data_IF_615698695792
#
_entry.id   IF_615698695792
#
_cell.length_a   1.000
_cell.length_b   1.000
_cell.length_c   1.000
_cell.angle_alpha   90.00
_cell.angle_beta   90.00
_cell.angle_gamma   90.00
#
_symmetry.space_group_name_H-M   'P 1'
#
loop_
_entity.id
_entity.type
_entity.pdbx_description
1 polymer ?
#
# COMPACT_ATOMS: atom_id res chain seq x y z
N UNK A 1 19.83 -21.11 61.70
CA UNK A 1 21.11 -21.60 62.31
C UNK A 1 22.14 -22.16 61.52
N UNK A 2 22.82 -21.35 61.25
CA UNK A 2 24.30 -22.26 61.39
C UNK A 2 24.51 -23.31 60.62
N UNK A 3 26.17 -23.18 59.83
CA UNK A 3 27.33 -22.68 59.52
C UNK A 3 28.13 -23.72 58.74
N UNK A 4 28.65 -22.87 57.85
CA UNK A 4 29.87 -22.56 57.12
C UNK A 4 31.06 -23.89 56.56
N UNK A 5 30.86 -22.97 55.57
CA UNK A 5 32.33 -23.74 54.94
C UNK A 5 33.22 -24.96 55.13
N UNK A 6 34.09 -25.17 53.96
CA UNK A 6 35.71 -25.09 53.72
C UNK A 6 35.64 -26.39 52.40
N UNK A 7 36.21 -25.92 51.73
CA UNK A 7 37.27 -25.56 50.72
C UNK A 7 37.91 -26.40 49.67
N UNK A 8 38.60 -25.76 48.83
CA UNK A 8 40.27 -26.36 47.98
C UNK A 8 39.78 -27.25 47.47
N UNK A 9 40.39 -27.10 46.11
CA UNK A 9 40.95 -28.57 44.86
C UNK A 9 40.79 -27.53 43.76
N UNK A 10 41.84 -26.40 43.45
CA UNK A 10 42.60 -25.75 42.49
C UNK A 10 43.79 -26.66 41.11
N UNK A 11 42.99 -26.91 40.32
CA UNK A 11 44.16 -27.04 39.35
C UNK A 11 43.94 -25.99 37.91
N UNK A 12 44.98 -25.27 37.88
CA UNK A 12 45.21 -24.18 36.72
C UNK A 12 46.15 -25.26 36.07
N UNK A 13 45.89 -25.11 34.79
CA UNK A 13 47.09 -25.35 33.25
C UNK A 13 46.83 -24.10 32.53
N UNK A 14 48.14 -23.72 32.71
CA UNK A 14 48.78 -22.98 31.57
C UNK A 14 49.05 -22.97 30.57
N UNK A 15 49.20 -21.98 29.06
CA UNK A 15 49.56 -22.96 28.00
C UNK A 15 49.99 -21.03 27.45
N UNK A 16 51.01 -20.53 28.30
CA UNK A 16 51.73 -19.04 27.48
C UNK A 16 52.39 -19.73 26.75
N UNK A 17 51.89 -18.95 25.47
CA UNK A 17 53.11 -19.11 23.86
C UNK A 17 52.97 -17.42 23.96
N UNK A 18 54.43 -17.22 24.15
CA UNK A 18 54.42 -15.12 23.53
C UNK A 18 54.99 -15.82 22.35
N UNK A 19 55.10 -15.36 21.64
CA UNK A 19 55.98 -14.45 20.13
C UNK A 19 54.59 -13.81 19.69
N UNK A 20 56.13 -12.78 20.28
CA UNK A 20 56.28 -11.28 18.87
C UNK A 20 55.62 -10.61 18.61
N UNK A 21 54.62 -9.58 18.90
CA UNK A 21 54.48 -8.27 18.08
C UNK A 21 55.81 -8.08 17.13
N UNK A 22 55.41 -8.10 15.35
CA UNK A 22 56.13 -7.13 14.19
C UNK A 22 54.83 -6.48 14.58
N UNK A 23 55.52 -4.91 14.74
CA UNK A 23 54.73 -3.68 14.72
C UNK A 23 55.00 -3.31 12.86
N UNK A 24 53.65 -3.61 12.18
CA UNK A 24 53.37 -3.94 10.61
C UNK A 24 52.24 -2.23 10.57
N UNK A 25 53.32 -1.57 10.37
CA UNK A 25 52.43 -0.30 9.88
C UNK A 25 51.28 -0.24 8.82
N UNK A 26 50.06 -0.37 9.18
CA UNK A 26 48.57 -1.07 8.72
C UNK A 26 48.67 0.92 8.11
N UNK A 27 48.61 1.38 6.90
CA UNK A 27 48.24 2.36 6.46
C UNK A 27 46.84 2.44 6.61
N UNK A 28 46.33 3.62 6.95
CA UNK A 28 44.96 3.69 7.24
C UNK A 28 44.29 3.57 5.61
N UNK A 29 43.69 2.14 5.58
CA UNK A 29 43.05 2.17 4.26
C UNK A 29 41.95 3.04 4.56
N UNK A 30 41.67 4.48 4.07
CA UNK A 30 40.31 4.68 4.20
C UNK A 30 39.33 3.90 3.33
N UNK A 31 38.69 3.11 4.27
CA UNK A 31 37.51 2.50 3.54
C UNK A 31 36.70 3.84 3.81
N UNK A 32 36.53 3.77 2.37
CA UNK A 32 35.87 4.76 1.20
C UNK A 32 34.50 3.57 2.29
N UNK A 33 33.83 4.39 3.18
CA UNK A 33 32.32 4.20 3.38
C UNK A 33 31.26 4.43 1.74
N UNK A 34 31.37 3.57 1.43
CA UNK A 34 30.64 2.99 -0.01
C UNK A 34 28.86 3.23 0.54
N UNK A 35 28.53 4.63 0.53
CA UNK A 35 27.49 5.18 1.18
C UNK A 35 26.49 4.84 0.28
N UNK A 36 25.53 3.25 0.21
CA UNK A 36 24.83 2.71 -0.49
C UNK A 36 24.08 3.90 -0.71
N UNK A 37 23.60 4.56 -1.59
CA UNK A 37 22.85 5.84 -1.74
C UNK A 37 21.66 4.92 -1.84
N UNK A 38 20.81 4.42 -0.91
CA UNK A 38 19.97 4.01 -1.36
C UNK A 38 18.83 5.12 -2.39
N UNK A 39 18.26 4.31 -3.17
CA UNK A 39 17.39 5.25 -4.21
C UNK A 39 16.31 5.85 -3.07
N UNK A 40 15.90 7.00 -2.95
CA UNK A 40 15.19 7.68 -2.42
C UNK A 40 14.06 7.64 -3.02
N UNK A 41 12.69 7.64 -3.39
CA UNK A 41 11.14 8.29 -4.06
C UNK A 41 10.69 8.79 -3.65
N UNK A 42 10.40 9.73 -3.62
CA UNK A 42 9.73 10.81 -3.03
C UNK A 42 7.96 10.93 -3.99
N UNK A 43 6.87 10.95 -2.84
CA UNK A 43 5.46 10.74 -3.63
C UNK A 43 4.66 11.52 -2.88
N UNK A 44 3.99 12.63 -3.36
CA UNK A 44 3.03 13.58 -2.53
C UNK A 44 1.49 13.14 -2.97
N UNK A 45 0.37 13.13 -1.98
CA UNK A 45 -0.54 13.08 -2.25
C UNK A 45 -1.46 14.46 -1.74
N UNK A 46 -1.60 15.27 -2.62
CA UNK A 46 -3.10 16.11 -2.15
C UNK A 46 -4.20 15.61 -2.23
N UNK A 47 -4.98 15.95 -0.75
CA UNK A 47 -6.09 15.55 -0.27
C UNK A 47 -6.80 16.74 -0.53
N UNK A 48 -8.46 15.82 -1.12
CA UNK A 48 -9.33 17.11 -0.87
C UNK A 48 -10.70 16.31 0.62
N UNK A 49 -11.28 17.02 1.27
CA UNK A 49 -12.09 16.08 2.29
C UNK A 49 -12.86 18.00 2.40
N UNK A 50 -14.53 17.63 2.31
CA UNK A 50 -15.47 18.50 2.25
C UNK A 50 -14.59 19.95 1.63
N UNK A 51 -14.32 20.68 2.60
CA UNK A 51 -13.79 22.32 1.64
C UNK A 51 -12.33 22.53 2.46
N UNK A 52 -11.64 21.32 2.92
CA UNK A 52 -10.35 21.13 3.35
C UNK A 52 -9.50 20.46 1.89
N UNK A 53 -8.40 21.20 1.90
CA UNK A 53 -7.57 21.10 1.04
C UNK A 53 -5.98 20.90 1.81
N UNK A 54 -4.94 20.07 1.51
CA UNK A 54 -3.52 19.44 2.28
C UNK A 54 -2.98 18.77 1.61
N UNK A 55 -1.87 18.77 1.49
CA UNK A 55 -0.65 17.80 1.06
C UNK A 55 -0.16 16.65 2.25
N UNK A 56 0.52 16.16 1.93
CA UNK A 56 1.42 15.05 2.85
C UNK A 56 2.21 14.44 1.48
N UNK A 57 3.62 14.26 1.55
CA UNK A 57 4.80 13.74 0.84
C UNK A 57 5.78 12.95 2.32
N UNK A 58 5.38 11.47 1.09
CA UNK A 58 6.47 10.80 1.56
C UNK A 58 7.41 10.18 1.05
N UNK A 59 8.49 9.84 1.39
CA UNK A 59 9.76 9.05 0.94
C UNK A 59 9.69 7.74 1.00
N UNK A 60 10.20 7.15 0.09
CA UNK A 60 10.37 5.91 0.26
C UNK A 60 11.30 5.20 0.08
N UNK A 61 12.15 4.41 0.63
CA UNK A 61 13.26 3.54 0.03
C UNK A 61 12.88 2.62 -0.68
N UNK A 62 13.93 1.59 -1.36
CA UNK A 62 13.97 0.68 -2.33
C UNK A 62 12.79 -0.19 -2.37
N UNK A 63 12.38 -0.75 -1.31
CA UNK A 63 11.52 -1.65 -0.65
C UNK A 63 10.28 -0.91 -0.48
N UNK A 64 9.99 0.47 -1.19
CA UNK A 64 8.72 1.26 -0.67
C UNK A 64 8.68 1.19 1.11
N UNK A 65 9.61 1.26 1.59
CA UNK A 65 8.99 2.09 2.87
C UNK A 65 8.71 3.02 3.43
N UNK A 66 8.44 3.60 4.22
CA UNK A 66 8.26 5.26 4.36
C UNK A 66 9.08 5.35 5.19
N UNK A 67 10.04 6.14 4.51
CA UNK A 67 11.64 6.60 5.88
C UNK A 67 11.19 7.83 6.17
N UNK A 68 10.39 8.86 5.57
CA UNK A 68 9.83 10.16 6.11
C UNK A 68 8.59 10.53 5.52
N UNK A 69 8.27 11.06 6.61
CA UNK A 69 6.40 12.25 6.42
C UNK A 69 6.87 13.43 6.46
N UNK A 70 6.61 14.66 5.50
CA UNK A 70 5.73 15.80 6.03
C UNK A 70 4.95 16.35 5.18
N UNK A 71 4.72 17.59 5.38
CA UNK A 71 3.78 18.07 4.99
C UNK A 71 2.79 17.86 6.23
N UNK A 72 1.23 18.53 5.84
CA UNK A 72 0.24 18.51 6.81
C UNK A 72 -0.72 17.27 7.27
N UNK A 73 0.45 16.56 8.17
CA UNK A 73 0.64 14.97 8.28
C UNK A 73 -0.52 14.96 9.47
N UNK A 74 -0.33 15.90 10.57
CA UNK A 74 -1.03 15.88 11.64
C UNK A 74 -2.59 16.14 11.68
N UNK A 75 -2.72 16.66 10.06
CA UNK A 75 -4.63 17.23 9.62
C UNK A 75 -4.81 15.77 9.15
N UNK A 76 -4.04 15.14 7.99
CA UNK A 76 -4.27 14.26 7.73
C UNK A 76 -4.42 13.03 8.80
N UNK A 77 -3.60 12.42 9.88
CA UNK A 77 -3.77 11.53 10.96
C UNK A 77 -5.30 12.14 11.00
N UNK A 78 -5.34 13.19 11.51
CA UNK A 78 -6.79 13.62 12.39
C UNK A 78 -7.68 13.02 11.76
N UNK A 79 -7.93 13.47 10.25
CA UNK A 79 -9.06 13.42 9.38
C UNK A 79 -9.56 11.86 9.24
N UNK A 80 -8.16 10.85 9.18
CA UNK A 80 -8.58 9.48 8.71
C UNK A 80 -9.07 9.04 10.67
N UNK A 81 -8.38 9.34 11.50
CA UNK A 81 -8.53 8.59 12.64
C UNK A 81 -10.15 9.35 13.23
N UNK A 82 -10.79 10.66 12.66
CA UNK A 82 -11.68 11.28 13.29
C UNK A 82 -13.46 10.47 12.23
N UNK A 83 -12.94 10.07 11.16
CA UNK A 83 -14.06 9.36 10.60
C UNK A 83 -14.88 8.01 10.96
N UNK A 84 -14.18 7.79 12.45
CA UNK A 84 -14.79 6.63 13.34
C UNK A 84 -14.38 5.47 12.75
N UNK A 85 -13.51 5.00 11.89
CA UNK A 85 -12.32 4.19 11.84
C UNK A 85 -12.22 4.11 10.47
N UNK A 86 -10.77 3.80 9.94
CA UNK A 86 -10.42 3.68 9.03
C UNK A 86 -11.02 2.54 7.93
N UNK A 87 -11.87 1.56 8.63
CA UNK A 87 -12.80 0.43 8.24
C UNK A 87 -13.83 0.72 7.45
N UNK A 88 -14.08 2.07 6.95
CA UNK A 88 -15.17 2.68 5.73
C UNK A 88 -14.51 3.77 5.19
N UNK A 89 -13.65 4.57 5.33
CA UNK A 89 -12.85 5.81 4.36
C UNK A 89 -12.73 5.12 3.14
N UNK A 90 -12.91 5.82 2.40
CA UNK A 90 -13.17 6.18 0.61
C UNK A 90 -12.58 7.13 -0.06
N UNK A 91 -11.61 6.47 -0.67
CA UNK A 91 -10.76 7.60 -1.26
C UNK A 91 -10.57 7.34 -2.81
N UNK A 92 -11.04 8.64 -3.38
CA UNK A 92 -11.17 8.77 -5.06
C UNK A 92 -9.90 9.61 -5.43
N UNK A 93 -9.03 8.48 -6.15
CA UNK A 93 -7.58 8.95 -6.81
C UNK A 93 -8.65 9.54 -8.16
N UNK A 94 -8.09 11.04 -8.29
CA UNK A 94 -8.98 11.52 -9.25
C UNK A 94 -8.13 12.75 -10.28
N UNK A 95 -6.46 12.36 -9.73
CA UNK A 95 -5.40 12.61 -10.91
C UNK A 95 -4.08 11.50 -10.45
N UNK A 96 -3.45 11.42 -11.34
CA UNK A 96 -2.15 10.89 -11.14
C UNK A 96 -0.96 11.79 -12.47
N UNK A 97 0.07 12.44 -11.80
CA UNK A 97 0.82 13.35 -12.55
C UNK A 97 1.31 12.18 -13.55
N UNK A 98 2.27 12.73 -14.79
CA UNK A 98 3.10 12.03 -15.55
C UNK A 98 3.70 11.44 -15.37
N UNK A 99 5.04 11.84 -14.28
CA UNK A 99 5.77 10.67 -13.40
C UNK A 99 5.31 9.55 -12.97
N UNK A 100 3.64 9.61 -12.47
CA UNK A 100 3.35 8.68 -11.45
C UNK A 100 3.58 9.06 -10.13
N UNK A 101 3.78 9.66 -9.54
CA UNK A 101 4.52 10.33 -7.86
C UNK A 101 3.94 11.33 -7.50
N UNK A 102 2.96 11.81 -8.54
CA UNK A 102 1.64 12.92 -7.29
C UNK A 102 0.58 12.41 -7.72
N UNK A 103 -0.74 12.48 -6.53
CA UNK A 103 -2.10 12.00 -6.96
C UNK A 103 -2.75 12.96 -6.44
N UNK A 104 -4.24 13.14 -6.88
CA UNK A 104 -4.78 14.39 -6.04
C UNK A 104 -5.85 13.11 -5.84
N UNK A 105 -6.00 13.07 -4.22
CA UNK A 105 -7.08 12.18 -3.40
C UNK A 105 -8.13 12.82 -2.59
N UNK A 106 -9.71 12.41 -3.21
CA UNK A 106 -10.56 13.08 -2.28
C UNK A 106 -10.70 11.88 -1.26
N UNK A 107 -11.52 12.91 -0.42
CA UNK A 107 -11.80 11.52 0.43
C UNK A 107 -13.12 11.28 1.27
N UNK A 108 -13.48 10.09 1.74
CA UNK A 108 -15.39 10.67 2.13
C UNK A 108 -15.70 9.47 2.99
N UNK A 109 -16.46 9.67 3.58
CA UNK A 109 -17.09 8.68 5.21
C UNK A 109 -17.12 7.58 4.41
N UNK A 110 -17.39 6.91 3.60
CA UNK A 110 -18.28 6.24 3.16
C UNK A 110 -18.17 5.56 1.37
N UNK A 111 -18.21 4.49 0.76
CA UNK A 111 -18.28 4.55 -0.62
C UNK A 111 -19.23 4.54 -0.92
N UNK A 112 -20.68 4.89 -0.23
CA UNK A 112 -21.55 5.52 -0.96
C UNK A 112 -21.49 6.74 -1.18
N UNK A 113 -21.10 7.64 -0.26
CA UNK A 113 -20.83 9.00 -0.59
C UNK A 113 -19.74 9.37 -1.50
N UNK A 114 -18.84 8.43 -1.99
CA UNK A 114 -17.68 8.85 -2.56
C UNK A 114 -18.77 8.20 -4.49
N UNK A 115 -19.83 6.87 -4.06
CA UNK A 115 -20.38 6.94 -5.39
C UNK A 115 -21.24 7.56 -5.70
N UNK A 116 -22.18 8.58 -4.80
CA UNK A 116 -23.07 9.68 -4.84
C UNK A 116 -22.34 10.77 -5.31
N UNK A 117 -21.19 11.49 -5.10
CA UNK A 117 -20.15 12.29 -5.93
C UNK A 117 -20.10 11.81 -7.49
N UNK A 118 -19.72 10.48 -7.41
CA UNK A 118 -19.22 10.14 -8.69
C UNK A 118 -20.65 10.12 -9.82
N UNK A 119 -21.90 10.32 -9.38
CA UNK A 119 -22.83 9.99 -10.03
C UNK A 119 -23.19 8.70 -10.67
N UNK A 120 -22.76 7.37 -9.56
CA UNK A 120 -22.83 6.40 -10.03
C UNK A 120 -23.86 5.31 -9.35
N UNK A 121 -24.65 5.20 -10.72
CA UNK A 121 -26.37 4.85 -10.30
C UNK A 121 -26.26 3.02 -9.99
N UNK A 122 -25.55 2.66 -9.04
CA UNK A 122 -25.76 1.34 -8.85
C UNK A 122 -27.09 0.17 -8.81
N UNK A 123 -28.28 1.54 -9.05
CA UNK A 123 -29.33 0.81 -9.41
C UNK A 123 -29.40 0.08 -10.76
N UNK A 124 -28.25 0.62 -11.66
CA UNK A 124 -28.83 0.41 -13.12
C UNK A 124 -27.38 -0.93 -12.85
N UNK A 125 -26.50 -1.00 -12.38
CA UNK A 125 -25.87 -2.02 -11.72
C UNK A 125 -25.83 -3.49 -11.16
N UNK A 126 -27.16 -3.58 -11.59
CA UNK A 126 -27.62 -5.26 -11.24
C UNK A 126 -28.38 -5.78 -10.02
N UNK A 127 -29.37 -5.94 -9.85
CA UNK A 127 -29.94 -6.99 -8.85
C UNK A 127 -29.06 -7.50 -7.69
N UNK A 128 -29.30 -6.36 -6.62
CA UNK A 128 -28.32 -6.33 -5.20
C UNK A 128 -28.61 -7.85 -4.36
N UNK A 129 -29.56 -9.09 -4.90
CA UNK A 129 -30.35 -9.83 -4.00
C UNK A 129 -28.98 -10.41 -2.99
N UNK A 130 -27.65 -10.45 -3.53
CA UNK A 130 -26.70 -10.95 -2.79
C UNK A 130 -25.18 -10.42 -3.18
N UNK A 131 -24.72 -9.62 -1.94
CA UNK A 131 -23.77 -8.77 -1.86
C UNK A 131 -22.39 -9.04 -2.13
N UNK A 132 -22.72 -10.64 -1.42
CA UNK A 132 -21.64 -11.63 -2.09
C UNK A 132 -21.29 -12.79 -3.16
N UNK A 133 -21.91 -11.87 -4.13
CA UNK A 133 -21.90 -12.71 -5.47
C UNK A 133 -20.90 -12.03 -6.39
N UNK A 134 -19.92 -12.81 -7.25
CA UNK A 134 -19.37 -12.22 -8.36
C UNK A 134 -20.36 -12.38 -9.45
N UNK A 135 -19.94 -10.91 -10.21
CA UNK A 135 -20.99 -10.84 -10.85
C UNK A 135 -20.07 -10.27 -12.58
N UNK A 136 -20.54 -10.29 -13.51
CA UNK A 136 -20.62 -9.78 -14.95
C UNK A 136 -21.85 -9.57 -15.60
N UNK A 137 -21.83 -8.13 -15.79
CA UNK A 137 -23.39 -7.73 -17.21
C UNK A 137 -22.65 -6.95 -18.10
N UNK A 138 -23.40 -6.85 -19.06
CA UNK A 138 -23.22 -6.19 -20.11
C UNK A 138 -22.03 -5.69 -21.44
N UNK A 139 -22.43 -4.68 -21.73
CA UNK A 139 -20.88 -4.36 -23.02
C UNK A 139 -20.66 -3.21 -22.37
N UNK A 140 -19.23 -3.13 -21.76
CA UNK A 140 -18.55 -2.01 -21.70
C UNK A 140 -17.62 -1.76 -22.70
N UNK A 141 -16.85 -0.63 -22.76
CA UNK A 141 -15.12 -0.76 -23.80
C UNK A 141 -14.40 -0.46 -23.16
N UNK A 142 -14.64 0.09 -21.47
CA UNK A 142 -13.91 0.24 -20.78
C UNK A 142 -12.84 -1.06 -20.23
N UNK A 143 -11.77 -1.32 -20.35
CA UNK A 143 -10.75 -2.55 -19.93
C UNK A 143 -9.67 -2.13 -18.45
N UNK A 144 -9.87 -3.04 -18.01
CA UNK A 144 -8.72 -2.72 -16.19
C UNK A 144 -7.94 -3.92 -16.53
N UNK A 145 -6.80 -3.61 -16.01
CA UNK A 145 -5.45 -4.85 -16.68
C UNK A 145 -4.94 -4.34 -15.08
N UNK A 146 -4.87 -5.76 -14.76
CA UNK A 146 -3.97 -6.10 -12.77
C UNK A 146 -2.51 -6.38 -13.11
N UNK A 147 -2.06 -6.25 -12.33
CA UNK A 147 -0.44 -6.51 -12.68
C UNK A 147 -0.21 -6.71 -11.37
N UNK A 148 0.69 -8.04 -11.49
CA UNK A 148 1.74 -8.20 -10.14
C UNK A 148 3.05 -7.16 -9.69
N UNK A 149 2.99 -6.73 -10.18
CA UNK A 149 4.78 -6.20 -10.59
C UNK A 149 4.09 -4.44 -11.02
N UNK A 150 4.92 -3.94 -10.34
CA UNK A 150 5.11 -2.06 -10.93
C UNK A 150 5.09 -2.01 -11.88
N UNK A 151 4.94 -0.70 -12.81
CA UNK A 151 5.42 -0.76 -13.94
C UNK A 151 4.95 -1.46 -15.10
N UNK A 152 3.50 -1.57 -14.94
CA UNK A 152 2.25 -3.09 -15.32
C UNK A 152 3.42 -4.53 -16.08
N UNK A 153 4.02 -4.68 -15.14
CA UNK A 153 4.89 -5.88 -14.98
C UNK A 153 3.96 -7.33 -14.75
N UNK A 154 3.53 -8.39 -15.33
CA UNK A 154 2.98 -9.58 -15.54
C UNK A 154 1.43 -9.47 -14.97
N UNK A 155 0.97 -9.17 -15.69
CA UNK A 155 -0.59 -9.14 -15.96
C UNK A 155 -1.60 -10.09 -15.50
N UNK A 156 -2.11 -10.27 -14.40
CA UNK A 156 -3.39 -11.32 -13.92
C UNK A 156 -4.63 -10.95 -15.25
N UNK A 157 -4.14 -12.11 -16.21
CA UNK A 157 -5.02 -12.05 -17.42
C UNK A 157 -6.76 -12.37 -17.19
N UNK A 158 -6.85 -13.39 -16.00
CA UNK A 158 -7.96 -13.62 -15.51
C UNK A 158 -9.03 -12.67 -14.86
N UNK A 159 -8.31 -11.32 -13.89
CA UNK A 159 -9.19 -10.29 -13.54
C UNK A 159 -9.31 -9.36 -14.87
N UNK A 160 -8.96 -9.31 -16.31
CA UNK A 160 -9.41 -8.84 -17.30
C UNK A 160 -10.82 -8.68 -16.96
N UNK A 161 -11.34 -8.92 -17.08
CA UNK A 161 -12.94 -9.21 -16.70
C UNK A 161 -13.69 -8.02 -16.17
N UNK A 162 -13.07 -7.66 -15.52
CA UNK A 162 -13.35 -6.25 -14.19
C UNK A 162 -14.31 -5.39 -15.15
N UNK A 163 -14.48 -5.19 -16.38
CA UNK A 163 -14.70 -4.24 -16.83
C UNK A 163 -16.21 -3.52 -16.56
N UNK A 164 -17.11 -4.40 -15.93
CA UNK A 164 -18.10 -4.06 -15.29
C UNK A 164 -18.62 -5.67 -14.35
N UNK A 165 -17.57 -5.49 -13.83
CA UNK A 165 -17.24 -6.89 -12.51
C UNK A 165 -17.22 -6.68 -11.45
N UNK A 166 -17.82 -7.48 -10.96
CA UNK A 166 -17.45 -7.86 -9.25
C UNK A 166 -16.58 -9.08 -8.86
N UNK A 167 -15.34 -8.90 -8.44
CA UNK A 167 -14.67 -9.85 -7.59
C UNK A 167 -14.39 -10.06 -6.73
N UNK A 168 -14.68 -10.97 -6.21
CA UNK A 168 -14.30 -11.71 -4.29
C UNK A 168 -12.79 -12.28 -4.07
N UNK A 169 -12.30 -11.95 -3.02
CA UNK A 169 -11.43 -12.82 -2.39
C UNK A 169 -10.92 -14.03 -2.84
N UNK A 170 -12.21 -15.40 -2.84
CA UNK A 170 -11.96 -16.54 -3.74
C UNK A 170 -11.91 -16.49 -5.13
N UNK A 171 -12.31 -15.09 -5.44
CA UNK A 171 -11.69 -14.95 -7.39
C UNK A 171 -10.74 -14.24 -7.35
N UNK A 172 -9.84 -13.78 -6.92
CA UNK A 172 -8.65 -12.89 -6.64
C UNK A 172 -8.09 -13.96 -6.49
N UNK A 173 -7.65 -15.19 -6.20
CA UNK A 173 -6.96 -16.12 -6.48
C UNK A 173 -5.22 -15.98 -6.20
N UNK A 174 -4.48 -15.39 -6.83
CA UNK A 174 -3.04 -15.19 -6.23
C UNK A 174 -2.97 -14.49 -6.65
N UNK A 175 -4.12 -12.85 -7.17
CA UNK A 175 -3.98 -11.40 -6.92
C UNK A 175 -4.30 -10.81 -5.64
N UNK A 176 -5.09 -11.59 -4.73
CA UNK A 176 -5.69 -11.06 -3.49
C UNK A 176 -4.06 -10.46 -2.70
N UNK A 177 -3.90 -9.11 -2.49
CA UNK A 177 -2.78 -8.78 -1.77
C UNK A 177 -1.54 -8.80 -2.47
N UNK A 178 -1.92 -8.92 -3.84
CA UNK A 178 -0.72 -8.85 -4.73
C UNK A 178 -0.47 -8.18 -6.18
N UNK A 179 -1.47 -7.16 -5.95
CA UNK A 179 -1.88 -6.47 -7.49
C UNK A 179 -0.81 -5.18 -6.96
N UNK A 180 -0.21 -4.55 -7.27
CA UNK A 180 0.99 -3.59 -7.72
C UNK A 180 0.70 -2.67 -8.36
N UNK A 181 0.09 -2.79 -9.65
CA UNK A 181 -0.40 -1.87 -10.79
C UNK A 181 -1.38 -1.73 -11.54
N UNK A 182 -1.74 -1.31 -12.27
CA UNK A 182 -2.84 -0.77 -12.32
C UNK A 182 -3.04 -0.25 -13.97
N UNK A 183 -3.82 -0.81 -14.91
CA UNK A 183 -3.98 -0.12 -16.14
C UNK A 183 -5.27 0.11 -16.80
N UNK A 184 -5.75 1.42 -16.72
CA UNK A 184 -7.06 1.42 -17.26
C UNK A 184 -6.89 2.07 -18.23
N UNK A 185 -8.05 1.35 -19.73
CA UNK A 185 -8.06 1.40 -20.99
C UNK A 185 -9.77 1.95 -21.39
N UNK A 186 -9.91 2.92 -22.09
CA UNK A 186 -11.16 3.62 -22.85
C UNK A 186 -11.68 3.97 -21.04
N UNK A 187 -11.09 4.21 -20.40
CA UNK A 187 -11.93 5.04 -19.03
C UNK A 187 -12.15 4.32 -18.45
N UNK A 188 -13.39 4.72 -17.56
CA UNK A 188 -14.14 4.06 -16.62
C UNK A 188 -13.51 4.24 -15.07
N UNK A 189 -13.85 3.67 -13.79
CA UNK A 189 -13.48 3.35 -12.84
C UNK A 189 -13.27 2.01 -11.71
N UNK A 190 -12.23 1.92 -11.19
CA UNK A 190 -12.10 0.31 -10.11
C UNK A 190 -11.59 1.00 -8.74
N UNK A 191 -12.31 -0.05 -8.07
CA UNK A 191 -12.61 0.23 -6.59
C UNK A 191 -12.06 -1.21 -6.31
N UNK A 192 -10.86 -0.91 -5.23
CA UNK A 192 -10.44 -1.41 -4.58
C UNK A 192 -11.07 -1.92 -3.08
N UNK A 193 -11.25 -2.99 -2.26
CA UNK A 193 -11.91 -2.86 -1.29
C UNK A 193 -10.99 -3.80 -0.10
N UNK A 194 -10.73 -3.39 1.14
CA UNK A 194 -10.14 -4.33 2.02
C UNK A 194 -10.80 -5.41 2.87
N UNK A 195 -12.21 -5.30 2.38
CA UNK A 195 -13.12 -6.40 2.64
C UNK A 195 -13.65 -7.23 1.75
N UNK A 196 -13.70 -8.32 1.85
CA UNK A 196 -14.87 -9.67 1.09
C UNK A 196 -16.13 -8.78 1.22
N UNK A 197 -17.11 -8.92 0.04
CA UNK A 197 -18.11 -8.77 -0.40
C UNK A 197 -17.97 -7.12 -0.57
N UNK A 198 -17.41 -5.85 -1.12
CA UNK A 198 -17.25 -4.90 -1.50
C UNK A 198 -17.75 -4.20 -0.38
N UNK A 199 -16.65 -4.60 0.81
CA UNK A 199 -17.03 -4.16 2.03
C UNK A 199 -15.61 -3.16 2.69
N UNK A 200 -15.75 -2.74 3.87
CA UNK A 200 -14.60 -2.02 4.08
C UNK A 200 -13.87 -0.63 3.90
N UNK A 201 -12.60 0.11 3.99
CA UNK A 201 -11.65 0.98 3.58
C UNK A 201 -11.86 0.65 1.23
N UNK A 202 -11.96 1.71 0.89
CA UNK A 202 -12.35 1.56 -0.24
C UNK A 202 -11.08 2.34 -1.18
N UNK A 203 -10.76 2.64 -2.19
CA UNK A 203 -10.43 3.32 -2.82
C UNK A 203 -10.14 3.14 -4.31
N UNK A 204 -10.58 3.96 -5.11
CA UNK A 204 -10.76 4.05 -6.09
C UNK A 204 -10.21 4.89 -7.08
N UNK A 205 -9.84 4.33 -8.33
CA UNK A 205 -9.00 4.81 -9.54
C UNK A 205 -9.81 5.01 -10.60
N UNK A 206 -9.69 6.23 -11.31
CA UNK A 206 -9.91 6.52 -12.47
C UNK A 206 -9.17 6.57 -13.44
N UNK A 207 -7.68 6.39 -13.31
CA UNK A 207 -6.62 6.95 -14.01
C UNK A 207 -5.74 4.85 -13.59
N UNK A 208 -5.25 4.74 -15.02
CA UNK A 208 -3.75 4.29 -14.69
C UNK A 208 -2.66 4.61 -13.63
N UNK A 209 -2.33 3.38 -12.90
CA UNK A 209 -1.27 3.55 -11.43
C UNK A 209 -0.41 2.97 -11.69
N UNK A 210 0.83 3.11 -11.88
CA UNK A 210 2.16 2.60 -12.33
C UNK A 210 2.53 1.77 -11.11
N UNK A 211 2.27 2.45 -10.06
CA UNK A 211 2.46 1.64 -8.61
C UNK A 211 1.63 1.90 -7.60
N UNK A 212 0.79 1.42 -7.28
CA UNK A 212 -0.35 0.98 -6.23
C UNK A 212 0.36 1.62 -4.51
N UNK A 213 1.46 0.53 -4.42
CA UNK A 213 2.12 0.58 -3.11
C UNK A 213 2.43 2.12 -2.71
N UNK A 214 2.16 3.49 -4.02
CA UNK A 214 2.47 4.66 -3.71
C UNK A 214 1.19 5.38 -3.03
N UNK A 215 0.34 4.85 -3.21
CA UNK A 215 -1.08 5.19 -3.05
C UNK A 215 -0.46 4.35 -1.18
N UNK A 216 -0.82 5.25 -0.01
CA UNK A 216 -1.00 5.16 1.42
C UNK A 216 -2.07 5.30 1.66
N UNK A 217 -2.78 4.59 2.37
CA UNK A 217 -4.26 5.07 2.32
C UNK A 217 -5.18 4.83 4.28
N UNK A 218 -3.86 4.25 4.91
CA UNK A 218 -3.88 4.31 6.44
C UNK A 218 -2.73 3.50 7.16
N UNK A 219 -3.03 3.25 8.52
CA UNK A 219 -2.07 2.07 9.23
C UNK A 219 -3.17 1.13 10.31
N UNK A 220 -2.46 -0.02 9.74
CA UNK A 220 -3.08 -1.14 10.62
C UNK A 220 -1.74 -1.04 11.58
N UNK A 221 -2.39 -1.18 13.36
CA UNK A 221 -1.28 -1.06 13.86
C UNK A 221 0.32 -1.16 14.16
N UNK A 222 0.43 0.53 13.39
CA UNK A 222 1.45 1.16 13.02
C UNK A 222 2.47 0.37 11.43
N UNK A 223 1.99 -0.04 10.82
CA UNK A 223 1.95 -0.82 9.87
C UNK A 223 1.51 0.00 8.29
N UNK A 224 1.93 0.51 7.83
CA UNK A 224 1.54 1.32 6.79
C UNK A 224 0.61 0.34 5.48
N UNK A 225 -0.75 0.73 4.89
CA UNK A 225 -1.67 0.27 4.58
C UNK A 225 -1.18 1.02 3.06
N UNK A 226 -1.60 0.06 1.68
CA UNK A 226 -0.83 0.49 0.61
C UNK A 226 -2.28 0.25 -0.38
N UNK A 227 -2.46 1.18 -1.10
CA UNK A 227 -3.69 0.31 -2.30
C UNK A 227 -3.82 -1.11 -2.73
N UNK A 228 -2.37 -1.41 -2.96
CA UNK A 228 -2.02 -2.42 -3.45
C UNK A 228 -2.40 -3.77 -2.76
N UNK A 229 -1.76 -3.70 -1.36
CA UNK A 229 -1.53 -4.42 -0.43
C UNK A 229 -2.96 -4.98 0.43
N UNK A 230 -3.53 -4.66 0.02
CA UNK A 230 -5.22 -4.85 0.74
C UNK A 230 -6.43 -5.67 -0.40
N UNK A 231 -6.42 -5.47 -1.61
CA UNK A 231 -7.22 -5.95 -2.61
C UNK A 231 -8.17 -7.22 -1.99
N UNK A 232 -9.29 -7.23 -1.37
CA UNK A 232 -10.04 -8.36 -0.52
C UNK A 232 -11.14 -8.42 -1.84
N UNK A 233 -11.61 -7.73 -2.52
CA UNK A 233 -12.61 -7.74 -3.42
C UNK A 233 -12.55 -6.22 -4.50
N UNK A 234 -12.75 -6.35 -6.03
CA UNK A 234 -12.73 -5.24 -6.76
C UNK A 234 -14.10 -5.19 -7.80
N UNK A 235 -14.42 -3.76 -7.86
CA UNK A 235 -15.80 -3.84 -8.45
C UNK A 235 -14.72 -2.41 -9.73
N UNK A 236 -15.15 -2.94 -11.00
CA UNK A 236 -15.03 -2.06 -12.16
C UNK A 236 -16.28 -1.84 -12.83
N UNK A 237 -16.29 -0.17 -13.18
CA UNK A 237 -17.30 0.32 -13.35
C UNK A 237 -17.08 1.07 -15.01
N UNK A 238 -17.49 0.54 -15.89
CA UNK A 238 -17.20 1.05 -17.28
C UNK A 238 -18.05 2.15 -17.50
N UNK A 239 -17.67 3.11 -18.47
CA UNK A 239 -18.68 3.59 -19.53
C UNK A 239 -18.87 3.11 -20.59
#
# INVERSE_FOLDING_TARGET
MKRVFKSLGLLLIGATVAVSCTKEEIAPNVEEEVTHSSKITTVTHNYSYGKEEYSVTYSLNEENEIIRTSGDTKLHKGLIEKNGTPKNAAFLVEDVSEDGRTFDIRLFNSNQEMNDYAQIDEATAVDLREPCTNYTSGSSNSIFKFYKHADYVEEYTFLRRAFVSYFQQQWLDGANDNISSLEILNGGRVTLFDGSCYSGMSTSVVHSVANLHYIHVGFYWFDPVYAGDFAASIKGYGY
#
